data_IF_192529253382
#
_entry.id   IF_192529253382
#
_cell.length_a   1.000
_cell.length_b   1.000
_cell.length_c   1.000
_cell.angle_alpha   90.00
_cell.angle_beta   90.00
_cell.angle_gamma   90.00
#
_symmetry.space_group_name_H-M   'P 1'
#
loop_
_entity.id
_entity.type
_entity.pdbx_description
1 polymer ?
#
# COMPACT_ATOMS: atom_id res chain seq x y z
N UNK A 1 -48.53 -13.15 -22.77
CA UNK A 1 -46.96 -11.78 -23.01
C UNK A 1 -46.84 -12.63 -20.80
N UNK A 2 -45.99 -13.75 -21.34
CA UNK A 2 -45.65 -13.62 -19.56
C UNK A 2 -43.86 -13.05 -19.80
N UNK A 3 -43.77 -11.98 -18.79
CA UNK A 3 -42.84 -11.44 -18.53
C UNK A 3 -41.66 -12.01 -17.43
N UNK A 4 -41.05 -12.93 -17.99
CA UNK A 4 -40.24 -13.30 -17.05
C UNK A 4 -39.05 -12.50 -15.77
N UNK A 5 -39.15 -12.76 -14.17
CA UNK A 5 -39.01 -12.32 -13.54
C UNK A 5 -37.52 -12.67 -13.29
N UNK A 6 -36.24 -11.70 -13.71
CA UNK A 6 -35.00 -11.88 -13.17
C UNK A 6 -34.98 -12.11 -11.44
N UNK A 7 -33.69 -12.95 -11.26
CA UNK A 7 -33.09 -13.21 -10.12
C UNK A 7 -32.10 -12.31 -9.61
N UNK A 8 -32.78 -11.42 -8.96
CA UNK A 8 -31.61 -10.52 -8.29
C UNK A 8 -30.05 -10.97 -8.17
N UNK A 9 -29.61 -9.89 -8.60
CA UNK A 9 -27.66 -10.04 -8.17
C UNK A 9 -27.66 -10.18 -6.58
N UNK A 10 -26.65 -11.10 -6.33
CA UNK A 10 -26.14 -11.78 -5.19
C UNK A 10 -25.49 -10.45 -4.41
N UNK A 11 -25.73 -10.08 -3.49
CA UNK A 11 -25.01 -9.26 -2.56
C UNK A 11 -23.39 -10.09 -2.18
N UNK A 12 -22.85 -8.91 -2.55
CA UNK A 12 -21.22 -9.75 -2.05
C UNK A 12 -21.57 -9.70 -0.82
N UNK A 13 -21.14 -11.02 -0.06
CA UNK A 13 -21.37 -10.85 1.74
C UNK A 13 -19.57 -10.74 2.03
N UNK A 14 -19.65 -9.40 2.40
CA UNK A 14 -18.16 -8.85 3.64
C UNK A 14 -18.12 -9.60 4.84
N UNK A 15 -16.85 -10.43 4.73
CA UNK A 15 -16.87 -11.22 5.91
C UNK A 15 -16.21 -10.07 6.94
N UNK A 16 -16.86 -10.50 8.03
CA UNK A 16 -16.74 -9.32 9.50
C UNK A 16 -15.24 -9.10 9.56
N UNK A 17 -14.49 -10.16 9.44
CA UNK A 17 -13.17 -9.20 9.45
C UNK A 17 -12.82 -8.31 8.20
N UNK A 18 -12.96 -8.48 7.47
CA UNK A 18 -13.03 -7.54 6.56
C UNK A 18 -13.03 -6.33 6.84
N UNK A 19 -14.87 -6.28 7.09
CA UNK A 19 -15.39 -4.71 7.77
C UNK A 19 -15.07 -4.25 8.98
N UNK A 20 -14.08 -5.01 9.96
CA UNK A 20 -13.16 -4.67 10.58
C UNK A 20 -11.93 -3.72 10.03
N UNK A 21 -11.14 -4.53 9.35
CA UNK A 21 -10.28 -4.03 8.54
C UNK A 21 -10.72 -2.83 7.65
N UNK A 22 -11.87 -2.59 7.12
CA UNK A 22 -12.15 -1.29 6.90
C UNK A 22 -12.29 0.00 7.54
N UNK A 23 -12.73 -0.76 8.49
CA UNK A 23 -13.33 0.61 9.33
C UNK A 23 -11.94 1.53 10.24
N UNK A 24 -10.58 0.16 10.64
CA UNK A 24 -10.06 0.19 11.51
C UNK A 24 -8.60 1.39 10.28
N UNK A 25 -8.97 0.85 8.84
CA UNK A 25 -8.27 1.95 7.74
C UNK A 25 -8.70 3.06 7.71
N UNK A 26 -10.10 3.17 7.99
CA UNK A 26 -10.73 4.44 7.72
C UNK A 26 -10.72 5.88 9.00
N UNK A 27 -10.94 4.80 10.04
CA UNK A 27 -10.11 5.76 11.30
C UNK A 27 -9.04 6.22 11.26
N UNK A 28 -7.13 5.56 10.44
CA UNK A 28 -6.56 6.39 10.42
C UNK A 28 -6.16 7.52 9.36
N UNK A 29 -7.18 6.75 8.06
CA UNK A 29 -7.50 8.18 7.29
C UNK A 29 -8.07 9.46 7.80
N UNK A 30 -8.74 9.23 8.17
CA UNK A 30 -10.15 10.24 9.30
C UNK A 30 -9.16 10.98 10.28
N UNK A 31 -8.04 10.10 10.92
CA UNK A 31 -7.39 11.27 11.88
C UNK A 31 -6.01 12.19 11.43
N UNK A 32 -5.83 11.20 10.11
CA UNK A 32 -4.62 12.44 9.18
C UNK A 32 -6.03 13.30 8.89
N UNK A 33 -6.62 13.56 8.18
CA UNK A 33 -7.59 14.42 7.46
C UNK A 33 -8.29 15.50 8.51
N UNK A 34 -8.28 15.12 9.50
CA UNK A 34 -8.78 15.86 10.56
C UNK A 34 -7.35 16.83 11.32
N UNK A 35 -6.74 16.01 11.26
CA UNK A 35 -5.36 16.89 11.82
C UNK A 35 -5.30 18.21 10.77
N UNK A 36 -4.82 17.32 9.73
CA UNK A 36 -4.14 18.36 8.75
C UNK A 36 -5.41 20.01 8.47
N UNK A 37 -6.70 19.89 8.26
CA UNK A 37 -7.85 20.71 8.45
C UNK A 37 -7.61 21.14 9.43
N UNK A 38 -7.26 20.33 10.50
CA UNK A 38 -7.54 21.74 11.71
C UNK A 38 -5.86 22.58 11.74
N UNK A 39 -4.82 22.22 11.54
CA UNK A 39 -3.10 22.50 11.27
C UNK A 39 -3.50 23.84 9.86
N UNK A 40 -4.25 23.33 9.20
CA UNK A 40 -5.00 24.53 7.64
C UNK A 40 -5.64 25.39 7.36
N UNK A 41 -6.40 25.25 9.21
CA UNK A 41 -7.54 26.39 9.28
C UNK A 41 -7.45 27.56 9.50
N UNK A 42 -5.69 28.24 10.57
CA UNK A 42 -5.59 29.72 9.91
C UNK A 42 -5.21 29.98 8.81
N UNK A 43 -4.94 29.32 7.74
CA UNK A 43 -4.37 29.97 6.13
C UNK A 43 -5.80 29.99 5.15
N UNK A 44 -5.77 31.46 4.37
CA UNK A 44 -6.67 31.77 3.53
C UNK A 44 -6.73 30.81 2.44
N UNK A 45 -7.47 30.27 1.98
CA UNK A 45 -8.02 29.26 0.95
C UNK A 45 -7.33 27.99 1.24
N UNK A 46 -7.58 27.36 2.78
CA UNK A 46 -7.57 26.08 2.86
C UNK A 46 -8.81 24.99 2.30
N UNK A 47 -9.03 24.15 1.52
CA UNK A 47 -10.25 23.37 0.75
C UNK A 47 -10.21 22.63 2.37
N UNK A 48 -11.46 22.57 2.80
CA UNK A 48 -11.39 21.17 4.00
C UNK A 48 -11.67 20.07 3.26
N UNK A 49 -11.49 19.09 3.84
CA UNK A 49 -11.74 17.73 3.73
C UNK A 49 -12.86 16.82 4.70
N UNK A 50 -13.10 17.64 5.40
CA UNK A 50 -13.72 16.97 6.92
C UNK A 50 -14.78 18.24 7.25
N UNK A 51 -15.68 17.58 8.58
CA UNK A 51 -16.58 18.41 9.09
C UNK A 51 -16.35 18.15 10.13
N UNK A 52 -16.89 19.43 11.01
CA UNK A 52 -16.49 19.54 12.51
C UNK A 52 -16.98 18.28 13.08
N UNK A 53 -18.14 17.90 12.82
CA UNK A 53 -18.87 16.31 13.43
C UNK A 53 -18.20 15.47 13.61
N UNK A 54 -17.83 15.16 12.08
CA UNK A 54 -16.71 13.82 12.05
C UNK A 54 -15.10 14.00 12.63
N UNK A 55 -14.74 15.38 13.10
CA UNK A 55 -13.48 15.47 13.42
C UNK A 55 -13.54 16.05 15.09
N UNK A 56 -14.80 15.95 15.88
CA UNK A 56 -14.84 16.38 16.96
C UNK A 56 -14.40 15.54 17.97
N UNK A 57 -14.15 13.86 18.61
CA UNK A 57 -13.38 13.55 18.49
C UNK A 57 -11.76 13.48 18.83
N UNK A 58 -11.45 13.18 17.36
CA UNK A 58 -10.10 13.16 16.91
C UNK A 58 -9.29 14.96 17.36
N UNK A 59 -10.12 15.96 17.32
CA UNK A 59 -9.58 16.93 17.98
C UNK A 59 -9.55 16.95 19.46
N UNK A 60 -10.46 16.65 20.05
CA UNK A 60 -9.74 16.18 21.29
C UNK A 60 -8.70 15.44 21.73
N UNK A 61 -8.32 13.97 21.22
CA UNK A 61 -8.08 13.02 21.23
C UNK A 61 -7.49 12.73 20.12
N UNK A 62 -6.53 13.64 19.20
CA UNK A 62 -6.02 12.65 17.88
C UNK A 62 -5.18 11.69 18.03
N UNK A 63 -5.55 10.18 16.94
CA UNK A 63 -4.44 9.36 17.44
C UNK A 63 -3.26 9.16 17.87
N UNK A 64 -2.47 8.67 18.51
CA UNK A 64 -1.08 8.80 18.62
C UNK A 64 -0.65 7.73 17.57
N UNK A 65 0.74 7.99 18.19
CA UNK A 65 2.12 7.42 16.94
C UNK A 65 1.55 6.20 16.93
N UNK A 66 1.38 5.09 17.98
CA UNK A 66 1.42 4.22 18.19
C UNK A 66 -0.35 3.33 17.83
N UNK A 67 -1.14 4.17 18.05
CA UNK A 67 -2.27 3.82 18.02
C UNK A 67 -2.41 3.29 16.13
N UNK A 68 -1.63 4.47 15.07
CA UNK A 68 -1.73 4.41 13.90
C UNK A 68 -0.83 3.37 13.53
N UNK A 69 0.25 3.60 14.12
CA UNK A 69 1.20 2.39 14.10
C UNK A 69 -0.19 0.84 13.87
N UNK A 70 -0.26 0.88 15.24
CA UNK A 70 -0.71 -0.66 14.98
C UNK A 70 -2.09 -1.01 14.69
N UNK A 71 -3.45 0.07 14.29
CA UNK A 71 -4.56 0.44 13.20
C UNK A 71 -3.85 0.11 12.11
N UNK A 72 -2.83 0.97 11.47
CA UNK A 72 -2.38 1.07 10.06
C UNK A 72 -1.63 -0.94 9.86
N UNK A 73 -1.03 -1.37 10.77
CA UNK A 73 -0.89 -2.62 10.64
C UNK A 73 -1.46 -3.67 10.89
N UNK A 74 -2.78 -3.66 11.67
CA UNK A 74 -4.48 -4.73 11.74
C UNK A 74 -4.88 -4.76 10.46
N UNK A 75 -5.50 -3.57 9.82
CA UNK A 75 -5.40 -2.83 8.39
C UNK A 75 -5.03 -4.00 7.69
N UNK A 76 -3.71 -3.67 7.22
CA UNK A 76 -3.02 -4.02 6.17
C UNK A 76 -3.22 -5.97 6.32
N UNK A 77 -2.69 -6.09 7.93
CA UNK A 77 -2.67 -7.59 8.07
C UNK A 77 -3.68 -8.51 7.57
N UNK A 78 -4.77 -7.50 7.27
CA UNK A 78 -6.38 -8.53 7.39
C UNK A 78 -7.02 -7.83 6.18
N UNK A 79 -5.94 -7.83 5.00
CA UNK A 79 -6.39 -7.77 3.48
C UNK A 79 -7.07 -6.31 2.99
N UNK A 80 -6.70 -5.37 4.00
CA UNK A 80 -7.49 -4.34 3.67
C UNK A 80 -6.30 -3.52 2.17
N UNK A 81 -6.52 -3.48 1.17
CA UNK A 81 -5.65 -3.19 0.42
C UNK A 81 -5.21 -1.97 0.28
N UNK A 82 -5.48 -1.05 0.52
CA UNK A 82 -5.54 0.63 0.36
C UNK A 82 -4.35 0.62 1.83
N UNK A 83 -4.55 -0.15 2.84
CA UNK A 83 -3.70 -0.35 3.91
C UNK A 83 -2.48 -0.83 4.10
N UNK A 84 -2.28 -1.94 2.81
CA UNK A 84 -1.45 -2.38 2.55
C UNK A 84 -0.25 -1.83 1.32
N UNK A 85 -0.86 -0.61 0.60
CA UNK A 85 -0.20 -0.13 -0.08
C UNK A 85 0.55 1.22 0.77
N UNK A 86 -0.46 2.07 1.49
CA UNK A 86 0.13 3.17 2.42
C UNK A 86 0.68 2.84 3.65
N UNK A 87 0.95 1.30 3.85
CA UNK A 87 1.44 0.75 5.20
C UNK A 87 2.35 2.02 6.09
N UNK A 88 3.41 1.63 4.56
CA UNK A 88 4.91 2.89 4.91
C UNK A 88 4.50 4.33 5.15
N UNK A 89 3.46 4.57 4.63
CA UNK A 89 2.95 6.38 4.85
C UNK A 89 2.86 6.52 6.17
N UNK A 90 1.95 5.53 6.66
CA UNK A 90 1.22 5.51 8.22
C UNK A 90 2.50 5.29 9.18
N UNK A 91 3.17 4.12 8.90
CA UNK A 91 3.78 3.75 9.90
C UNK A 91 4.93 3.79 10.05
N UNK A 92 5.53 4.46 9.19
CA UNK A 92 6.97 5.31 9.36
C UNK A 92 6.87 6.35 10.48
N UNK A 93 5.69 6.79 10.75
CA UNK A 93 5.71 8.24 11.57
C UNK A 93 5.69 7.86 13.00
N UNK A 94 6.15 6.32 13.24
CA UNK A 94 6.51 5.87 14.43
C UNK A 94 7.77 6.02 14.69
N UNK A 95 8.83 5.99 14.17
CA UNK A 95 9.97 6.78 14.20
C UNK A 95 10.54 8.06 14.39
N UNK A 96 9.30 8.94 14.21
CA UNK A 96 9.25 10.04 14.68
C UNK A 96 9.81 10.40 16.15
N UNK A 97 9.45 9.10 16.98
CA UNK A 97 10.12 8.93 18.37
C UNK A 97 11.36 8.26 18.35
N UNK A 98 12.61 9.02 19.25
CA UNK A 98 14.10 8.60 19.22
C UNK A 98 13.63 7.21 19.73
N UNK A 99 13.28 6.95 20.36
CA UNK A 99 13.49 5.00 21.56
C UNK A 99 13.20 4.54 19.98
N UNK A 100 11.86 4.75 19.06
CA UNK A 100 11.54 4.05 18.24
C UNK A 100 12.37 4.02 17.06
N UNK A 101 13.24 5.27 17.03
CA UNK A 101 14.17 5.56 15.83
C UNK A 101 15.39 4.43 15.77
N UNK A 102 15.54 4.00 16.88
CA UNK A 102 17.16 3.47 17.28
C UNK A 102 16.45 1.96 18.00
N UNK A 103 15.62 1.50 17.66
CA UNK A 103 14.95 0.26 18.23
C UNK A 103 15.12 -0.93 16.86
N UNK A 104 15.98 -1.67 16.85
CA UNK A 104 16.24 -2.64 15.49
C UNK A 104 15.22 -3.50 15.18
N UNK A 105 14.72 -4.52 16.35
CA UNK A 105 13.62 -4.94 15.84
C UNK A 105 12.29 -4.43 15.51
N UNK A 106 11.76 -3.00 15.68
CA UNK A 106 10.71 -2.22 14.71
C UNK A 106 11.48 -2.01 13.66
N UNK A 107 12.37 -1.64 13.37
CA UNK A 107 12.70 -1.03 12.17
C UNK A 107 12.98 -2.74 11.44
N UNK A 108 13.17 -3.55 11.86
CA UNK A 108 13.18 -4.82 10.42
C UNK A 108 11.60 -5.19 10.48
N UNK A 109 10.58 -5.01 11.68
CA UNK A 109 9.57 -5.54 11.34
C UNK A 109 8.65 -4.66 10.30
N UNK A 110 9.03 -3.05 10.25
CA UNK A 110 8.66 -2.78 9.87
C UNK A 110 8.78 -2.56 8.26
N UNK A 111 10.20 -2.93 8.03
CA UNK A 111 10.65 -3.10 6.70
C UNK A 111 10.43 -4.27 5.83
N UNK A 112 10.18 -5.59 6.84
CA UNK A 112 9.42 -6.61 6.46
C UNK A 112 7.96 -6.60 5.81
N UNK A 113 7.65 -5.84 6.83
CA UNK A 113 5.83 -5.84 6.39
C UNK A 113 5.73 -4.85 5.23
N UNK A 114 6.49 -3.91 5.14
CA UNK A 114 6.24 -3.24 4.19
C UNK A 114 6.25 -3.64 2.86
N UNK A 115 7.39 -4.92 2.67
CA UNK A 115 7.51 -5.31 1.32
C UNK A 115 6.15 -6.59 1.28
N UNK A 116 6.27 -7.57 2.35
CA UNK A 116 5.41 -8.13 2.16
C UNK A 116 3.74 -7.69 2.39
N UNK A 117 3.48 -6.30 2.67
CA UNK A 117 2.06 -5.89 2.10
C UNK A 117 2.27 -5.48 0.82
N UNK A 118 2.66 -5.09 -0.15
CA UNK A 118 3.03 -4.69 -0.95
C UNK A 118 2.97 -5.54 -1.97
N UNK A 119 3.75 -6.87 -2.14
CA UNK A 119 3.38 -8.12 -2.36
C UNK A 119 2.09 -8.47 -2.56
N UNK A 120 1.49 -8.31 -1.39
CA UNK A 120 0.01 -8.81 -1.31
C UNK A 120 -1.07 -7.57 -1.86
N UNK A 121 -0.81 -6.79 -2.28
CA UNK A 121 -1.30 -5.96 -2.82
C UNK A 121 -1.24 -5.89 -4.15
N UNK A 122 0.10 -6.09 -4.92
CA UNK A 122 0.47 -6.62 -6.18
C UNK A 122 -0.17 -8.08 -6.93
N UNK A 123 -0.21 -8.83 -5.65
CA UNK A 123 -1.24 -10.43 -5.96
C UNK A 123 -2.22 -10.43 -5.94
N UNK A 124 -2.85 -9.38 -4.96
CA UNK A 124 -4.66 -8.71 -4.94
C UNK A 124 -5.22 -7.81 -6.38
N UNK A 125 -3.79 -7.63 -7.25
CA UNK A 125 -4.40 -6.82 -8.56
C UNK A 125 -3.63 -5.32 -8.65
N UNK A 126 -3.05 -4.68 -7.66
CA UNK A 126 -2.64 -3.42 -8.08
C UNK A 126 -1.56 -3.32 -8.19
N UNK A 127 -1.56 -3.35 -9.07
CA UNK A 127 -0.08 -3.23 -10.43
C UNK A 127 0.87 -1.69 -9.63
N UNK A 128 0.16 -0.74 -9.04
CA UNK A 128 0.91 0.33 -8.70
C UNK A 128 1.92 0.02 -7.38
N UNK A 129 1.14 -1.04 -6.55
CA UNK A 129 2.80 -1.64 -5.98
C UNK A 129 3.79 -2.24 -6.17
N UNK A 130 3.74 -3.04 -7.18
CA UNK A 130 5.09 -3.37 -8.31
C UNK A 130 6.44 -2.11 -8.82
N UNK A 131 5.29 -0.78 -8.51
CA UNK A 131 5.81 0.12 -8.85
C UNK A 131 7.25 0.62 -7.95
N UNK A 132 6.07 1.03 -6.32
CA UNK A 132 6.98 0.61 -5.46
C UNK A 132 7.94 0.00 -4.70
N UNK A 133 7.54 -1.77 -4.77
CA UNK A 133 8.48 -2.41 -4.55
C UNK A 133 9.76 -2.42 -5.65
N UNK A 134 9.52 -2.19 -6.99
CA UNK A 134 10.87 -2.05 -8.05
C UNK A 134 12.30 -0.61 -7.20
N UNK A 135 10.99 -0.10 -6.89
CA UNK A 135 11.66 1.66 -6.30
C UNK A 135 12.44 1.18 -5.26
N UNK A 136 11.68 0.03 -4.47
CA UNK A 136 12.66 -0.13 -2.64
C UNK A 136 14.57 -1.02 -2.88
N UNK A 137 13.67 -2.03 -4.43
CA UNK A 137 14.83 -3.19 -4.80
C UNK A 137 15.91 -2.38 -5.19
N UNK A 138 15.72 -1.10 -5.95
CA UNK A 138 16.62 -0.51 -6.70
C UNK A 138 17.43 0.34 -5.68
N UNK A 139 16.60 0.98 -5.01
CA UNK A 139 17.37 2.17 -3.90
C UNK A 139 18.23 1.38 -2.86
N UNK A 140 17.78 0.30 -2.53
CA UNK A 140 17.70 -0.69 -1.22
C UNK A 140 17.66 0.02 0.23
N UNK A 141 16.20 0.58 0.38
CA UNK A 141 16.06 1.69 1.49
C UNK A 141 14.80 0.79 2.04
N UNK A 142 14.15 0.05 2.02
CA UNK A 142 13.75 -0.89 2.99
C UNK A 142 14.04 -2.48 2.71
N UNK A 143 14.61 -3.11 1.55
CA UNK A 143 15.15 -4.19 0.99
C UNK A 143 16.71 -4.06 0.84
N UNK A 144 17.13 -5.08 0.64
CA UNK A 144 18.73 -4.48 0.55
C UNK A 144 18.41 -4.95 -1.46
N UNK A 145 19.57 -3.87 -1.60
CA UNK A 145 19.35 -3.71 -3.28
C UNK A 145 19.57 -4.60 -4.08
N UNK A 146 18.77 -4.64 -4.84
CA UNK A 146 18.69 -5.84 -5.85
C UNK A 146 18.31 -5.44 -7.21
N UNK A 147 18.97 -5.09 -8.16
CA UNK A 147 18.61 -4.40 -9.32
C UNK A 147 17.80 -5.72 -10.09
N UNK A 148 18.13 -6.69 -10.04
CA UNK A 148 17.31 -7.81 -10.84
C UNK A 148 15.84 -8.13 -10.65
N UNK A 149 15.68 -7.79 -9.34
CA UNK A 149 14.45 -7.72 -8.85
C UNK A 149 13.87 -6.29 -9.10
N UNK A 150 14.51 -5.42 -8.54
CA UNK A 150 13.93 -4.35 -9.30
C UNK A 150 13.51 -4.50 -10.39
N UNK A 151 14.06 -5.11 -11.82
CA UNK A 151 13.91 -4.99 -13.23
C UNK A 151 12.57 -5.99 -13.04
N UNK A 152 12.62 -6.84 -12.40
CA UNK A 152 11.59 -7.88 -11.74
C UNK A 152 9.90 -7.37 -11.69
N UNK A 153 10.11 -6.17 -10.62
CA UNK A 153 8.46 -5.97 -10.31
C UNK A 153 8.68 -4.97 -11.54
N UNK A 154 9.24 -3.89 -12.14
CA UNK A 154 9.03 -3.13 -13.45
C UNK A 154 8.38 -3.84 -14.00
N UNK A 155 9.02 -5.23 -14.87
CA UNK A 155 8.40 -6.31 -15.96
C UNK A 155 7.08 -6.63 -15.11
N UNK A 156 6.43 -6.34 -14.32
CA UNK A 156 5.51 -7.14 -13.60
C UNK A 156 4.40 -5.90 -13.72
N UNK A 157 4.77 -4.77 -13.39
CA UNK A 157 4.30 -3.15 -13.55
C UNK A 157 3.85 -3.30 -15.20
N UNK A 158 4.64 -3.53 -16.25
CA UNK A 158 4.95 -3.21 -17.55
C UNK A 158 3.42 -4.54 -18.12
N UNK A 159 3.30 -5.44 -17.69
CA UNK A 159 2.74 -6.25 -17.93
C UNK A 159 1.44 -6.22 -17.89
N UNK A 160 1.16 -5.76 -16.13
CA UNK A 160 -0.16 -5.67 -15.65
C UNK A 160 -0.37 -4.15 -15.64
N UNK A 161 -0.75 -3.06 -15.83
CA UNK A 161 -0.46 -2.08 -15.57
C UNK A 161 -0.77 -1.62 -16.65
N UNK A 162 -1.98 -0.14 -16.95
CA UNK A 162 -2.47 0.63 -18.31
C UNK A 162 -1.48 1.81 -18.31
N UNK A 163 -0.69 1.71 -17.74
CA UNK A 163 0.18 3.15 -17.60
C UNK A 163 0.94 3.13 -18.50
N UNK A 164 0.97 4.37 -19.42
CA UNK A 164 1.37 5.12 -21.13
C UNK A 164 3.14 5.25 -20.32
N UNK A 165 3.45 5.11 -19.09
CA UNK A 165 4.95 5.77 -18.49
C UNK A 165 5.25 3.41 -18.54
N UNK A 166 4.69 2.60 -18.19
CA UNK A 166 5.29 1.82 -18.24
C UNK A 166 6.48 0.87 -19.08
N UNK A 167 6.55 1.20 -20.14
CA UNK A 167 7.45 0.99 -20.89
C UNK A 167 8.80 1.94 -20.54
N UNK A 168 8.87 3.06 -20.45
CA UNK A 168 9.93 3.99 -20.18
C UNK A 168 10.80 3.59 -18.33
N UNK A 169 9.46 3.11 -17.78
CA UNK A 169 9.99 2.44 -16.47
C UNK A 169 10.79 1.18 -16.41
N UNK A 170 10.43 0.12 -17.48
CA UNK A 170 11.21 -0.89 -17.38
C UNK A 170 12.16 -0.73 -17.70
N UNK A 171 12.27 -0.17 -18.67
CA UNK A 171 13.84 0.24 -19.78
C UNK A 171 14.35 0.61 -18.86
N UNK A 172 14.29 1.72 -17.81
CA UNK A 172 14.63 2.11 -16.84
C UNK A 172 15.78 1.65 -15.76
N UNK A 173 14.67 0.68 -15.57
CA UNK A 173 15.15 -0.31 -14.59
C UNK A 173 15.94 -1.41 -15.25
N UNK A 174 16.32 -1.80 -16.71
CA UNK A 174 16.78 -2.26 -17.37
C UNK A 174 18.24 -2.36 -17.37
N UNK A 175 18.11 -0.83 -16.99
CA UNK A 175 19.80 -0.03 -17.55
C UNK A 175 21.21 -0.59 -16.73
N UNK A 176 21.73 -1.08 -17.28
CA UNK A 176 23.20 -1.58 -16.69
C UNK A 176 22.96 -2.86 -16.10
N UNK A 177 21.78 -3.63 -16.33
CA UNK A 177 21.87 -5.19 -16.72
C UNK A 177 21.90 -5.70 -18.00
N UNK A 178 23.22 -6.64 -17.44
CA UNK A 178 23.54 -7.45 -18.56
C UNK A 178 22.08 -8.93 -19.28
N UNK A 179 22.33 -9.37 -20.46
CA UNK A 179 21.31 -10.11 -20.79
C UNK A 179 20.92 -11.58 -19.77
N UNK A 180 21.85 -12.36 -19.26
CA UNK A 180 21.66 -12.89 -18.14
C UNK A 180 21.02 -12.67 -17.09
N UNK A 181 20.89 -11.42 -16.44
CA UNK A 181 20.10 -10.59 -15.60
C UNK A 181 18.84 -10.31 -15.89
N UNK A 182 18.64 -9.50 -17.29
CA UNK A 182 17.41 -9.62 -18.01
C UNK A 182 16.77 -11.03 -17.84
N UNK A 183 17.25 -12.26 -18.24
CA UNK A 183 16.62 -13.31 -18.44
C UNK A 183 16.10 -13.69 -17.05
N UNK A 184 17.25 -13.64 -16.07
CA UNK A 184 16.38 -13.33 -14.59
C UNK A 184 15.30 -13.10 -14.20
N UNK A 185 15.57 -11.72 -14.25
CA UNK A 185 14.45 -10.44 -14.08
C UNK A 185 13.36 -11.22 -14.28
N UNK A 186 12.87 -11.50 -15.76
CA UNK A 186 12.06 -12.09 -16.56
C UNK A 186 11.01 -13.31 -16.25
N UNK A 187 11.93 -14.30 -15.66
CA UNK A 187 11.74 -15.50 -15.03
C UNK A 187 11.41 -15.25 -13.58
N UNK A 188 11.88 -14.00 -12.78
CA UNK A 188 10.93 -13.79 -11.59
C UNK A 188 9.69 -13.15 -11.30
N UNK A 189 9.74 -12.13 -12.47
CA UNK A 189 8.20 -11.56 -13.16
C UNK A 189 7.17 -12.29 -13.46
N UNK A 190 7.64 -13.80 -14.11
CA UNK A 190 7.08 -14.42 -14.06
C UNK A 190 5.98 -15.37 -12.62
N UNK A 191 7.03 -15.66 -12.33
CA UNK A 191 6.87 -16.28 -10.80
C UNK A 191 5.45 -15.69 -9.67
N UNK A 192 6.09 -13.89 -10.29
CA UNK A 192 5.02 -12.69 -8.98
C UNK A 192 3.74 -12.95 -10.31
N UNK A 193 3.86 -12.97 -11.06
CA UNK A 193 1.97 -12.86 -11.97
C UNK A 193 1.81 -13.79 -11.69
N UNK A 194 2.55 -15.29 -11.72
CA UNK A 194 1.33 -16.52 -11.36
C UNK A 194 1.16 -16.53 -10.18
N UNK A 195 1.61 -15.78 -9.20
CA UNK A 195 0.77 -15.79 -7.85
C UNK A 195 -0.16 -14.67 -7.74
N UNK A 196 -0.16 -13.38 -8.63
CA UNK A 196 -1.28 -12.89 -9.10
C UNK A 196 -2.53 -13.61 -9.96
N UNK A 197 -1.92 -14.46 -10.46
CA UNK A 197 -3.25 -15.39 -11.20
C UNK A 197 -4.18 -16.43 -10.67
N UNK A 198 -3.12 -16.83 -9.56
CA UNK A 198 -3.80 -17.56 -8.33
C UNK A 198 -4.43 -16.87 -7.20
N UNK A 199 -4.68 -15.71 -6.95
CA UNK A 199 -5.40 -15.31 -5.99
C UNK A 199 -6.97 -14.92 -6.34
N UNK A 200 -7.54 -15.30 -5.83
CA UNK A 200 -9.35 -15.72 -6.21
C UNK A 200 -9.60 -14.03 -6.19
#
# INVERSE_FOLDING_TARGET
MDQATRPSAKAGDEHPADASATTTYELVETNLRCQIDREASATTGHVRSTTDELCKDLWLEPLSREEVFTAITHAAEHGNIRAQLDYALYASRIFEDEHNSLDPDLIRDYKQNTVRFLESAGAAGESNAYVRLSDIYKNGTLASKDPVMAYAYAEAYFRTGSSRYGASFLNNAAAGLDGTQLRRGKQLANHLLDKRSASP
#
